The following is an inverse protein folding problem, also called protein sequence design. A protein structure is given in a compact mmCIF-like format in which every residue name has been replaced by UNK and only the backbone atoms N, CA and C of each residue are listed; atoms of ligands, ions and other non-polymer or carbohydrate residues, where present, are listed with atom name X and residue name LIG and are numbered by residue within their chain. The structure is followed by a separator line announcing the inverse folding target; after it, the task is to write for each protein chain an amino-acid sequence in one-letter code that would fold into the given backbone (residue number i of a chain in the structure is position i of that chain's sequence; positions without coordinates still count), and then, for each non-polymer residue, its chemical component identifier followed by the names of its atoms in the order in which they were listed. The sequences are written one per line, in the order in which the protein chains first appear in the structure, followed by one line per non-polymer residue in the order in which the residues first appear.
data_IF_157141660218
#
_entry.id   IF_157141660218
#
_cell.length_a   1.000
_cell.length_b   1.000
_cell.length_c   1.000
_cell.angle_alpha   90.00
_cell.angle_beta   90.00
_cell.angle_gamma   90.00
#
_symmetry.space_group_name_H-M   'P 1'
#
loop_
_entity.id
_entity.type
_entity.pdbx_description
1 polymer ?
#
# COMPACT_ATOMS: atom_id res chain seq x y z
N UNK A 1 7.23 5.67 -11.81
CA UNK A 1 7.50 6.78 -11.78
C UNK A 1 6.97 7.42 -12.87
N UNK A 2 6.87 6.84 -13.81
CA UNK A 2 6.47 7.46 -14.94
C UNK A 2 4.93 7.28 -15.00
N UNK A 3 4.59 5.79 -14.13
CA UNK A 3 2.82 5.54 -14.67
C UNK A 3 2.33 7.30 -13.41
N UNK A 4 2.80 7.21 -12.06
CA UNK A 4 2.44 7.89 -11.53
C UNK A 4 2.43 9.31 -11.51
N UNK A 5 3.76 10.11 -12.73
CA UNK A 5 3.91 11.09 -13.21
C UNK A 5 2.79 11.36 -14.44
N UNK A 6 2.38 10.29 -14.98
CA UNK A 6 1.51 10.15 -15.80
C UNK A 6 -0.38 10.27 -15.36
N UNK A 7 -0.58 9.74 -14.25
CA UNK A 7 -1.47 9.81 -13.52
C UNK A 7 -1.76 11.16 -13.33
N UNK A 8 -0.74 11.83 -12.24
CA UNK A 8 -0.89 12.98 -11.30
C UNK A 8 -0.58 14.11 -12.52
N UNK A 9 0.36 14.21 -13.40
CA UNK A 9 0.37 15.25 -14.89
C UNK A 9 -0.89 15.34 -15.85
N UNK A 10 -2.11 14.32 -15.47
CA UNK A 10 -3.42 14.43 -16.62
C UNK A 10 -3.77 14.89 -15.57
N UNK A 11 -4.19 14.79 -13.78
CA UNK A 11 -4.96 15.06 -13.24
C UNK A 11 -4.78 16.61 -13.13
N UNK A 12 -3.83 17.62 -13.52
CA UNK A 12 -3.85 19.35 -13.41
C UNK A 12 -3.76 19.28 -15.30
N UNK A 13 -3.90 18.51 -15.98
CA UNK A 13 -3.75 18.85 -17.47
C UNK A 13 -5.26 19.92 -17.93
N UNK A 14 -4.53 20.78 -18.18
CA UNK A 14 -5.48 21.73 -19.14
C UNK A 14 -6.82 20.86 -19.92
N UNK A 15 -8.01 20.38 -19.56
CA UNK A 15 -8.79 19.52 -20.21
C UNK A 15 -9.24 20.02 -22.12
N UNK A 16 -8.29 20.77 -22.49
CA UNK A 16 -8.40 21.17 -23.79
C UNK A 16 -7.55 19.61 -25.06
N UNK A 17 -6.72 19.41 -24.28
CA UNK A 17 -5.77 18.33 -25.52
C UNK A 17 -6.38 17.08 -25.50
N UNK A 18 -7.19 16.52 -24.46
CA UNK A 18 -7.81 15.11 -24.46
C UNK A 18 -9.18 15.03 -24.51
N UNK A 19 -10.14 16.35 -23.75
CA UNK A 19 -11.04 16.40 -23.93
C UNK A 19 -11.79 16.44 -24.83
N UNK A 20 -11.20 16.58 -26.36
CA UNK A 20 -12.24 16.51 -27.42
C UNK A 20 -12.43 15.85 -27.66
N UNK A 21 -11.67 14.39 -27.25
CA UNK A 21 -11.57 12.99 -27.87
C UNK A 21 -12.62 11.76 -26.71
N UNK A 22 -12.73 12.14 -25.57
CA UNK A 22 -13.03 11.47 -24.79
C UNK A 22 -14.66 12.51 -23.60
N UNK A 23 -14.16 13.69 -23.53
CA UNK A 23 -14.82 14.46 -22.83
C UNK A 23 -14.55 14.80 -21.53
N UNK A 24 -15.29 15.34 -20.62
CA UNK A 24 -15.01 16.05 -19.16
C UNK A 24 -15.30 13.94 -18.67
N UNK A 25 -13.97 13.81 -18.54
CA UNK A 25 -14.22 11.95 -17.36
C UNK A 25 -14.51 12.33 -15.94
N UNK A 26 -15.70 12.03 -15.74
CA UNK A 26 -16.22 11.97 -14.27
C UNK A 26 -15.54 11.22 -13.73
N UNK A 27 -15.52 10.52 -12.93
CA UNK A 27 -14.94 9.30 -11.73
C UNK A 27 -15.98 9.20 -10.81
N UNK A 28 -16.90 8.39 -10.62
CA UNK A 28 -17.72 8.02 -9.11
C UNK A 28 -17.01 7.73 -8.17
N UNK A 29 -16.34 6.79 -8.61
CA UNK A 29 -15.00 6.06 -7.19
C UNK A 29 -13.18 6.03 -7.87
N UNK A 30 -12.86 6.40 -6.81
CA UNK A 30 -11.41 6.06 -6.87
C UNK A 30 -10.88 5.01 -5.91
N UNK A 31 -9.92 4.03 -6.53
CA UNK A 31 -9.33 3.29 -5.81
C UNK A 31 -7.68 3.35 -5.68
N UNK A 32 -7.33 4.07 -4.44
CA UNK A 32 -5.84 4.50 -4.36
C UNK A 32 -5.04 2.76 -3.67
N UNK A 33 -4.53 2.51 -5.03
CA UNK A 33 -3.68 1.31 -4.27
C UNK A 33 -2.39 1.98 -4.58
N UNK A 34 -1.41 2.96 -5.69
CA UNK A 34 -0.54 3.28 -5.68
C UNK A 34 0.43 3.58 -4.14
N UNK A 35 1.36 3.03 -4.01
CA UNK A 35 2.32 3.28 -3.17
C UNK A 35 3.72 3.11 -3.56
N UNK A 36 4.66 3.94 -3.43
CA UNK A 36 6.50 3.08 -3.29
C UNK A 36 6.57 2.52 -1.82
N UNK A 37 6.24 0.71 -2.46
CA UNK A 37 6.33 -0.19 -1.34
C UNK A 37 6.99 -1.34 -2.28
N UNK A 38 7.64 -2.29 -1.03
CA UNK A 38 7.68 -4.04 -1.67
C UNK A 38 7.81 -4.61 -0.37
N UNK A 39 8.05 -5.77 -0.46
CA UNK A 39 8.66 -6.87 0.67
C UNK A 39 9.47 -6.44 1.86
N UNK A 40 9.86 -7.26 2.47
CA UNK A 40 10.60 -6.74 3.34
C UNK A 40 12.23 -6.53 3.73
N UNK A 41 12.49 -7.07 2.45
CA UNK A 41 13.61 -6.24 2.44
C UNK A 41 13.84 -5.20 1.45
N UNK A 42 12.73 -4.37 0.80
CA UNK A 42 12.89 -3.04 0.73
C UNK A 42 12.28 -1.85 1.51
N UNK A 43 11.34 -2.50 2.78
CA UNK A 43 10.76 -1.47 3.40
C UNK A 43 11.37 -1.52 4.80
N UNK A 44 12.68 -2.46 5.68
CA UNK A 44 13.02 -2.31 6.73
C UNK A 44 14.38 -2.46 6.26
N UNK A 45 15.24 -2.08 5.60
CA UNK A 45 16.38 -2.16 5.39
C UNK A 45 17.06 -0.57 5.81
N UNK A 46 15.86 0.66 5.35
CA UNK A 46 16.64 2.12 5.86
C UNK A 46 17.05 2.55 4.58
N UNK A 47 17.36 1.49 2.97
CA UNK A 47 17.85 2.71 2.19
C UNK A 47 16.91 3.11 1.74
N UNK A 48 15.85 3.04 1.56
CA UNK A 48 14.49 3.26 0.67
C UNK A 48 13.71 4.10 1.28
N UNK A 49 13.65 4.51 2.62
CA UNK A 49 12.72 5.26 3.86
C UNK A 49 12.60 6.56 2.85
N UNK A 50 13.28 7.59 2.62
CA UNK A 50 13.23 8.93 1.81
C UNK A 50 12.05 8.82 1.10
N UNK A 51 12.62 7.69 -0.27
CA UNK A 51 11.98 7.60 -1.32
C UNK A 51 10.63 7.08 -0.94
N UNK A 52 10.75 5.91 -0.23
CA UNK A 52 8.57 5.89 0.28
C UNK A 52 7.90 6.62 0.93
N UNK A 53 8.85 7.36 1.57
CA UNK A 53 8.03 8.73 2.63
C UNK A 53 7.56 9.59 1.59
N UNK A 54 8.48 10.01 0.63
CA UNK A 54 7.83 11.45 -0.38
C UNK A 54 7.10 10.60 -1.33
N UNK A 55 7.29 10.03 -1.84
CA UNK A 55 6.81 9.57 -2.92
C UNK A 55 5.23 8.96 -2.93
N UNK A 56 4.76 8.12 -2.14
CA UNK A 56 3.97 8.07 -1.31
C UNK A 56 2.86 9.03 -0.69
N UNK A 57 3.57 9.70 0.24
CA UNK A 57 3.03 10.72 0.69
C UNK A 57 2.54 11.56 -0.66
N UNK A 58 3.15 12.25 -1.69
CA UNK A 58 3.17 12.78 -2.67
C UNK A 58 1.92 12.27 -3.56
N UNK A 59 2.18 11.08 -3.76
CA UNK A 59 0.73 10.49 -4.52
C UNK A 59 -0.44 11.23 -4.05
N UNK A 60 -0.62 10.28 -2.41
CA UNK A 60 -1.96 10.58 -1.64
C UNK A 60 -2.64 12.11 -1.33
N UNK A 61 -1.21 12.71 -1.30
CA UNK A 61 -2.05 14.45 -1.57
C UNK A 61 -2.33 14.98 -2.48
N UNK A 62 -1.76 14.38 -3.55
CA UNK A 62 -2.59 15.00 -4.77
C UNK A 62 -4.09 13.78 -5.24
N UNK A 63 -4.00 12.72 -5.14
CA UNK A 63 -5.12 12.17 -5.26
C UNK A 63 -6.46 12.59 -4.71
N UNK A 64 -5.49 12.55 -2.82
CA UNK A 64 -6.91 13.18 -2.06
C UNK A 64 -7.50 14.45 -2.82
N UNK A 65 -6.55 15.76 -2.78
CA UNK A 65 -6.79 17.08 -3.13
C UNK A 65 -8.06 16.56 -4.64
N UNK A 66 -7.22 16.15 -5.80
CA UNK A 66 -7.86 15.65 -7.08
C UNK A 66 -9.51 15.03 -7.09
N UNK A 67 -9.26 14.36 -5.89
CA UNK A 67 -10.70 13.45 -5.90
C UNK A 67 -11.88 14.99 -5.27
N UNK A 68 -11.33 15.62 -4.19
CA UNK A 68 -12.45 16.34 -4.03
C UNK A 68 -12.59 17.35 -5.06
N UNK A 69 -11.24 17.75 -5.67
CA UNK A 69 -12.05 18.67 -6.83
C UNK A 69 -12.60 18.82 -8.11
N UNK A 70 -12.81 16.99 -7.91
CA UNK A 70 -13.57 16.71 -9.48
C UNK A 70 -14.71 15.73 -8.97
N UNK A 71 -15.08 16.03 -7.61
CA UNK A 71 -16.10 15.69 -7.22
C UNK A 71 -16.42 14.59 -6.77
N UNK A 72 -15.26 13.02 -6.65
CA UNK A 72 -15.34 11.83 -6.76
C UNK A 72 -16.65 11.40 -5.50
N UNK A 73 -17.34 10.94 -6.02
CA UNK A 73 -18.69 10.15 -4.89
C UNK A 73 -17.96 9.24 -3.44
N UNK A 74 -16.94 8.21 -3.87
CA UNK A 74 -16.15 7.54 -3.22
C UNK A 74 -14.81 7.24 -3.18
N UNK A 75 -13.48 7.13 -1.90
CA UNK A 75 -12.76 6.84 -2.23
C UNK A 75 -12.24 5.58 -0.99
N UNK A 76 -11.81 4.31 -2.02
CA UNK A 76 -11.48 3.73 -1.06
C UNK A 76 -9.68 3.89 -1.32
N UNK A 77 -8.65 3.55 0.05
CA UNK A 77 -7.70 3.55 0.23
C UNK A 77 -6.92 2.66 0.60
N UNK A 78 -5.89 1.92 0.40
CA UNK A 78 -5.01 1.15 0.36
C UNK A 78 -4.03 1.13 1.49
N UNK A 79 -4.39 1.20 3.27
CA UNK A 79 -3.44 1.01 3.84
C UNK A 79 -2.65 -0.03 4.61
N UNK A 80 -2.23 -0.35 5.29
CA UNK A 80 -1.30 -1.34 5.49
C UNK A 80 -1.24 -1.48 6.90
N UNK A 81 -1.23 -3.18 7.49
CA UNK A 81 -1.00 -3.59 8.96
C UNK A 81 0.57 -2.87 9.56
N UNK A 82 1.41 -2.44 8.39
CA UNK A 82 2.43 -1.96 9.09
C UNK A 82 2.38 -0.77 10.04
N UNK A 83 1.21 0.01 9.94
CA UNK A 83 1.22 1.05 10.40
C UNK A 83 0.89 0.90 11.70
N UNK A 84 -0.07 -0.29 12.45
CA UNK A 84 -0.07 -0.47 13.64
C UNK A 84 1.58 -0.73 14.60
N UNK A 85 1.33 -0.10 15.85
CA UNK A 85 2.30 -0.13 16.76
C UNK A 85 3.13 -1.14 16.36
N UNK A 86 5.26 -1.28 16.63
CA UNK A 86 5.90 -2.69 16.75
C UNK A 86 4.84 -3.19 17.98
N UNK A 87 4.83 -3.28 18.69
CA UNK A 87 4.67 -4.10 20.14
C UNK A 87 3.31 -4.76 20.31
N UNK A 88 2.48 -4.66 19.07
CA UNK A 88 1.21 -5.04 18.75
C UNK A 88 1.34 -6.22 17.78
N UNK A 89 2.52 -6.49 17.23
CA UNK A 89 2.30 -7.55 16.66
C UNK A 89 4.11 -8.60 16.73
N UNK A 90 4.53 -8.30 17.86
CA UNK A 90 5.73 -8.89 18.39
C UNK A 90 5.58 -10.28 19.07
N UNK A 91 4.17 -10.22 19.67
CA UNK A 91 3.47 -11.97 20.09
C UNK A 91 3.14 -12.56 18.79
N UNK A 92 3.86 -13.57 18.38
CA UNK A 92 3.18 -14.25 17.42
C UNK A 92 1.39 -14.85 17.63
N UNK A 93 1.41 -15.95 18.67
CA UNK A 93 0.45 -16.18 19.18
C UNK A 93 -0.39 -15.06 20.03
N UNK A 94 -0.57 -13.85 20.23
CA UNK A 94 -1.48 -13.05 20.57
C UNK A 94 -1.63 -11.22 19.92
N UNK A 95 -1.33 -11.63 18.55
CA UNK A 95 -0.98 -10.23 17.89
C UNK A 95 -2.57 -8.74 18.46
N UNK A 96 -2.45 -7.71 18.59
CA UNK A 96 -3.32 -7.02 18.78
C UNK A 96 -3.18 -5.73 17.50
N UNK A 97 -4.15 -6.72 16.37
CA UNK A 97 -4.30 -5.22 15.18
C UNK A 97 -5.67 -5.54 15.00
N UNK A 98 -6.34 -5.08 16.89
CA UNK A 98 -7.56 -4.20 16.23
C UNK A 98 -7.66 -2.85 15.67
N UNK A 99 -8.66 -2.13 15.27
CA UNK A 99 -9.23 -0.96 14.61
C UNK A 99 -8.29 0.37 15.75
N UNK A 100 -8.66 0.00 16.92
CA UNK A 100 -8.52 1.17 17.92
C UNK A 100 -7.38 1.11 18.35
N UNK A 101 -6.45 -0.42 18.43
CA UNK A 101 -5.20 -0.55 18.61
C UNK A 101 -3.83 0.21 18.39
N UNK A 102 -4.11 0.99 16.77
CA UNK A 102 -3.45 1.76 16.41
C UNK A 102 -2.67 2.86 16.97
N UNK A 103 -3.06 3.48 18.30
CA UNK A 103 -2.61 4.24 18.84
C UNK A 103 -2.11 4.07 20.86
N UNK A 104 -1.33 4.34 20.98
CA UNK A 104 -0.38 5.59 20.85
C UNK A 104 0.55 5.08 19.18
N UNK A 105 0.50 5.85 18.40
CA UNK A 105 1.31 5.01 17.25
C UNK A 105 2.88 4.86 17.51
N UNK A 106 3.42 3.77 17.54
CA UNK A 106 4.73 3.17 16.88
C UNK A 106 5.28 2.32 15.89
N UNK A 107 4.98 2.67 14.25
CA UNK A 107 5.29 1.83 13.25
C UNK A 107 6.54 1.41 13.55
N UNK A 108 7.05 0.40 13.11
CA UNK A 108 8.04 -0.17 13.10
C UNK A 108 9.00 0.57 11.51
N UNK A 109 8.21 1.29 10.92
CA UNK A 109 9.00 1.63 9.65
C UNK A 109 8.65 2.56 8.81
N UNK A 110 9.07 3.74 8.26
CA UNK A 110 8.38 4.60 7.83
C UNK A 110 7.52 4.73 7.06
N UNK A 111 7.87 3.25 5.95
CA UNK A 111 6.24 2.90 5.29
C UNK A 111 5.39 2.79 6.03
N UNK A 112 5.48 2.14 7.31
CA UNK A 112 3.80 2.17 8.16
C UNK A 112 3.71 4.13 8.75
N UNK A 113 4.40 4.78 9.07
CA UNK A 113 4.12 6.14 9.59
C UNK A 113 3.76 6.88 8.15
N UNK A 114 4.20 6.49 7.16
CA UNK A 114 3.70 7.09 5.96
C UNK A 114 1.97 6.84 5.94
N UNK A 115 1.47 5.13 5.80
CA UNK A 115 0.27 4.63 5.75
C UNK A 115 -0.23 5.07 6.61
N UNK A 116 -0.14 5.62 8.16
CA UNK A 116 -0.27 5.92 9.40
C UNK A 116 -0.80 7.81 8.27
N UNK A 117 -0.02 8.47 8.45
CA UNK A 117 0.05 9.55 7.67
C UNK A 117 -1.15 9.76 6.79
N UNK A 118 -1.09 9.03 5.79
CA UNK A 118 -2.18 8.86 4.96
C UNK A 118 -3.43 8.57 5.22
N UNK A 119 -3.60 7.98 6.15
CA UNK A 119 -5.02 7.24 6.86
C UNK A 119 -5.49 9.07 7.95
N UNK A 120 -4.69 9.71 8.25
CA UNK A 120 -4.96 10.73 8.81
C UNK A 120 -5.39 12.11 7.57
N UNK A 121 -4.58 11.95 6.89
CA UNK A 121 -4.97 12.71 5.67
C UNK A 121 -6.15 12.62 5.02
N UNK A 122 -6.66 11.38 4.46
CA UNK A 122 -8.22 11.26 4.30
C UNK A 122 -8.83 11.28 4.92
N UNK A 123 -9.03 10.81 6.43
CA UNK A 123 -9.91 11.31 7.42
C UNK A 123 -10.55 12.19 7.60
N UNK A 124 -9.12 13.48 7.37
CA UNK A 124 -9.19 15.12 7.34
C UNK A 124 -10.05 15.46 6.53
N UNK A 125 -9.92 14.95 4.92
CA UNK A 125 -10.80 15.45 4.14
C UNK A 125 -11.85 15.03 4.16
N UNK A 126 -12.35 14.19 4.62
CA UNK A 126 -13.63 13.50 4.69
C UNK A 126 -14.22 14.39 5.86
N UNK A 127 -13.66 14.65 6.69
CA UNK A 127 -14.47 15.62 7.88
C UNK A 127 -14.40 17.12 7.38
N UNK A 128 -13.80 17.70 6.53
CA UNK A 128 -13.41 19.03 6.05
C UNK A 128 -13.91 18.93 4.75
N UNK A 129 -13.75 18.44 3.77
CA UNK A 129 -14.47 18.23 2.52
C UNK A 129 -15.58 17.66 2.28
N UNK A 130 -16.24 16.59 3.14
CA UNK A 130 -17.08 15.44 3.01
C UNK A 130 -16.74 14.64 1.58
N UNK A 131 -15.75 13.91 1.73
CA UNK A 131 -15.24 12.79 1.04
C UNK A 131 -15.50 11.70 1.43
N UNK A 132 -16.30 10.68 1.15
CA UNK A 132 -16.94 9.79 1.35
C UNK A 132 -15.15 8.53 1.15
N UNK A 133 -14.76 8.27 1.96
CA UNK A 133 -13.46 7.63 2.23
C UNK A 133 -13.75 6.04 2.95
N UNK A 134 -12.98 4.67 2.21
CA UNK A 134 -13.19 3.41 2.75
C UNK A 134 -11.78 3.27 3.13
N UNK A 135 -11.26 3.00 4.36
CA UNK A 135 -9.67 2.57 4.46
C UNK A 135 -9.68 1.35 4.94
N UNK A 136 -9.42 0.49 4.17
CA UNK A 136 -8.67 -0.70 4.68
C UNK A 136 -7.45 -1.19 4.81
N UNK A 137 -6.53 -1.45 6.41
CA UNK A 137 -5.58 -1.85 6.61
C UNK A 137 -5.32 -3.54 5.96
N UNK A 138 -4.58 -3.35 5.11
CA UNK A 138 -3.94 -5.11 4.51
C UNK A 138 -3.55 -5.74 5.05
N UNK A 139 -2.91 -6.62 5.68
CA UNK A 139 -2.08 -7.63 5.77
C UNK A 139 -1.43 -7.75 4.88
N UNK A 140 -1.34 -9.17 4.40
CA UNK A 140 -0.41 -9.81 3.41
C UNK A 140 -1.37 -9.96 2.04
N UNK A 141 -1.80 -9.79 1.55
CA UNK A 141 -2.30 -9.55 0.20
C UNK A 141 -1.31 -10.55 -0.88
N UNK A 142 -1.51 -11.53 -1.53
CA UNK A 142 -0.77 -12.78 -2.57
C UNK A 142 -1.94 -12.90 -3.91
N UNK A 143 -1.07 -13.46 -4.59
CA UNK A 143 -1.66 -13.72 -5.90
C UNK A 143 -0.99 -13.73 -7.23
N UNK A 144 -1.32 -14.14 -8.13
CA UNK A 144 -1.29 -14.05 -9.03
C UNK A 144 -0.68 -12.64 -9.92
N UNK A 145 0.61 -12.43 -10.80
CA UNK A 145 1.24 -11.53 -11.09
C UNK A 145 1.58 -10.18 -10.36
N UNK A 146 2.08 -10.72 -8.93
CA UNK A 146 2.67 -10.16 -7.95
C UNK A 146 4.29 -10.32 -8.09
N UNK A 147 5.20 -9.67 -7.79
CA UNK A 147 6.48 -8.92 -8.22
C UNK A 147 6.86 -10.20 -7.48
N UNK A 148 7.68 -11.45 -8.03
CA UNK A 148 8.38 -12.40 -7.52
C UNK A 148 9.80 -12.25 -7.67
N UNK A 149 10.72 -11.07 -8.37
CA UNK A 149 11.94 -11.24 -8.30
C UNK A 149 12.08 -9.35 -8.32
N UNK A 150 13.38 -9.32 -8.31
CA UNK A 150 14.16 -7.98 -8.17
C UNK A 150 14.07 -7.05 -6.09
N UNK A 151 13.56 -7.93 -5.35
CA UNK A 151 13.95 -7.12 -4.25
C UNK A 151 12.42 -6.88 -3.59
N UNK A 152 11.58 -6.81 -4.57
CA UNK A 152 10.40 -6.36 -3.71
C UNK A 152 9.31 -7.05 -3.88
N UNK A 153 9.76 -8.46 -4.17
CA UNK A 153 8.62 -9.79 -3.76
C UNK A 153 8.27 -9.84 -2.19
N UNK A 154 7.06 -10.21 -2.03
CA UNK A 154 6.98 -10.74 -0.58
C UNK A 154 7.16 -12.67 -0.57
N UNK A 155 6.67 -12.33 0.72
CA UNK A 155 7.65 -13.88 1.00
C UNK A 155 6.81 -15.12 0.43
N UNK A 156 5.38 -15.06 0.10
CA UNK A 156 4.77 -15.92 -0.58
C UNK A 156 5.88 -16.56 -2.19
N UNK A 157 5.79 -15.48 -2.68
CA UNK A 157 6.10 -15.06 -3.99
C UNK A 157 7.68 -15.42 -4.11
N UNK A 158 8.48 -14.77 -2.92
CA UNK A 158 10.27 -15.02 -3.32
C UNK A 158 10.50 -16.92 -3.03
N UNK A 159 9.73 -17.42 -1.73
CA UNK A 159 10.09 -18.65 -1.09
C UNK A 159 9.35 -19.63 -2.67
N UNK A 160 8.38 -19.48 -3.43
CA UNK A 160 8.06 -19.98 -4.71
C UNK A 160 9.26 -20.47 -5.58
N UNK A 161 9.45 -18.96 -5.84
CA UNK A 161 10.48 -19.02 -6.95
C UNK A 161 11.60 -19.36 -6.26
N UNK A 162 12.26 -19.35 -4.83
CA UNK A 162 13.50 -19.92 -4.40
C UNK A 162 13.20 -21.89 -4.68
N UNK A 163 11.81 -22.40 -4.05
CA UNK A 163 12.00 -23.52 -4.58
C UNK A 163 11.90 -24.23 -5.97
N UNK A 164 11.21 -23.60 -6.56
CA UNK A 164 11.04 -23.87 -7.98
C UNK A 164 12.80 -23.70 -8.46
N UNK A 165 13.67 -22.92 -8.48
CA UNK A 165 15.05 -22.36 -8.70
C UNK A 165 16.15 -23.51 -8.29
N UNK A 166 15.67 -24.41 -7.01
CA UNK A 166 16.32 -25.15 -6.68
C UNK A 166 16.43 -26.41 -6.88
N UNK A 167 17.64 -27.26 -6.88
CA UNK A 167 18.05 -28.45 -7.28
C UNK A 167 17.19 -29.69 -6.59
N UNK A 168 16.84 -30.91 -7.31
CA UNK A 168 16.37 -31.67 -6.46
C UNK A 168 17.49 -32.17 -5.33
N UNK A 169 16.87 -31.79 -4.02
CA UNK A 169 17.66 -32.10 -2.93
C UNK A 169 18.78 -31.36 -2.51
N UNK A 170 18.60 -29.99 -3.08
CA UNK A 170 19.20 -28.39 -2.90
C UNK A 170 18.59 -28.27 -1.40
N UNK A 171 19.01 -27.04 -1.16
CA UNK A 171 18.88 -26.01 -0.18
C UNK A 171 18.46 -24.88 -0.79
N UNK A 172 17.18 -24.17 0.12
CA UNK A 172 17.01 -22.56 0.05
C UNK A 172 17.35 -21.81 1.73
N UNK A 173 17.51 -20.43 0.89
CA UNK A 173 17.80 -19.83 2.38
C UNK A 173 16.30 -19.21 2.67
N UNK A 174 16.04 -19.27 4.27
CA UNK A 174 15.21 -18.65 4.51
C UNK A 174 15.54 -17.45 5.66
N UNK A 175 14.94 -16.16 6.09
CA UNK A 175 15.26 -15.42 6.52
C UNK A 175 14.64 -15.44 7.70
N UNK A 176 15.28 -15.50 8.77
CA UNK A 176 14.67 -15.23 10.52
C UNK A 176 15.13 -16.71 10.40
N UNK A 177 14.34 -17.40 12.01
CA UNK A 177 14.32 -18.33 12.28
C UNK A 177 13.18 -19.33 12.06
N UNK A 178 12.21 -19.08 11.12
CA UNK A 178 11.26 -19.66 10.60
C UNK A 178 10.07 -19.75 11.78
N UNK A 179 9.93 -18.69 12.73
CA UNK A 179 8.97 -19.17 13.48
C UNK A 179 7.77 -17.88 13.83
N UNK A 180 8.54 -17.52 12.38
CA UNK A 180 7.48 -15.42 12.02
C UNK A 180 6.22 -16.41 11.82
N UNK A 181 4.92 -15.45 12.19
CA UNK A 181 3.82 -16.06 11.73
C UNK A 181 3.31 -14.98 10.83
N UNK A 182 2.13 -15.11 10.02
CA UNK A 182 2.00 -13.99 9.01
C UNK A 182 0.90 -14.56 8.99
N UNK A 183 -0.57 -13.04 8.43
CA UNK A 183 -2.00 -13.71 7.95
C UNK A 183 -1.62 -13.23 6.27
N UNK A 184 -2.25 -14.04 5.88
CA UNK A 184 -2.28 -14.02 4.06
C UNK A 184 -3.31 -14.35 3.88
N UNK A 185 -4.11 -12.98 2.53
CA UNK A 185 -5.57 -13.47 2.19
C UNK A 185 -5.11 -13.26 0.62
N UNK A 186 -5.33 -14.18 -0.54
CA UNK A 186 -5.44 -14.79 -1.21
C UNK A 186 -6.34 -13.07 -2.45
N UNK A 187 -5.45 -13.05 -3.58
CA UNK A 187 -5.81 -11.63 -4.01
C UNK A 187 -7.65 -12.03 -4.41
N UNK A 188 -7.70 -12.81 -4.72
CA UNK A 188 -9.17 -13.14 -5.85
C UNK A 188 -10.14 -12.75 -4.15
N UNK A 189 -10.00 -13.61 -3.19
CA UNK A 189 -11.14 -13.43 -1.89
C UNK A 189 -10.80 -11.94 -1.63
N UNK A 190 -9.62 -11.14 -1.67
CA UNK A 190 -9.84 -9.77 -1.04
C UNK A 190 -10.67 -8.84 -1.97
N UNK A 191 -10.89 -9.06 -3.43
CA UNK A 191 -11.28 -8.29 -4.07
C UNK A 191 -12.95 -8.96 -4.48
N UNK A 192 -13.47 -9.68 -3.65
CA UNK A 192 -14.82 -10.15 -3.34
C UNK A 192 -15.49 -9.11 -2.27
#
# INVERSE_FOLDING_TARGET
VELVEYIIGNMDVDDTKYGEEFGPRVYDEVYQLAADMGGAGFVFTGDNDADIMHNSALINLNIAKACVSNKVKKVFYSSSACMYPEHNQLDPDNPNCTEDSAYPANPDSEYGWEKLFSERLYLAFMRNAGLDVRIARFHNIFGPLGTWTGGREKAPAALCRKVAECEDGGTIDVWGDGLQTRSFLYVDECVE
#
